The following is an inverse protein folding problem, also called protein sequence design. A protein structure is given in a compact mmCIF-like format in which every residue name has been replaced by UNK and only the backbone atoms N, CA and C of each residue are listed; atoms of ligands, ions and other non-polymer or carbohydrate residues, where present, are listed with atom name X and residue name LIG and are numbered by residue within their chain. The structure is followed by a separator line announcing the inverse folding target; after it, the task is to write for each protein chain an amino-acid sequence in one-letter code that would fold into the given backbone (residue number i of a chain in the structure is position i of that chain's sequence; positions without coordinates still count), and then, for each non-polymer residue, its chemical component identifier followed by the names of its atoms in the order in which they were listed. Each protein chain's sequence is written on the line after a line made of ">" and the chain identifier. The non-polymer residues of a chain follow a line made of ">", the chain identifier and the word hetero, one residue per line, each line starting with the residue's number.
data_IF_134035546312
#
_entry.id   IF_134035546312
#
_cell.length_a   1.000
_cell.length_b   1.000
_cell.length_c   1.000
_cell.angle_alpha   90.00
_cell.angle_beta   90.00
_cell.angle_gamma   90.00
#
_symmetry.space_group_name_H-M   'P 1'
#
loop_
_entity.id
_entity.type
_entity.pdbx_description
1 polymer ?
#
# COMPACT_ATOMS: atom_id res chain seq x y z
N UNK A 1 -0.05 16.55 12.16
CA UNK A 1 0.11 16.29 10.74
C UNK A 1 -1.15 17.24 10.49
N UNK A 2 -0.57 17.88 9.22
CA UNK A 2 -1.58 19.04 8.76
C UNK A 2 -1.69 18.00 7.29
N UNK A 3 -3.36 17.78 6.95
CA UNK A 3 -3.61 17.83 5.69
C UNK A 3 -4.02 18.62 4.83
N UNK A 4 -3.64 18.50 3.35
CA UNK A 4 -3.71 19.75 2.34
C UNK A 4 -4.06 18.83 1.36
N UNK A 5 -4.47 19.66 0.15
CA UNK A 5 -4.77 19.06 -1.04
C UNK A 5 -3.59 18.94 -1.72
N UNK A 6 -2.64 18.93 -1.16
CA UNK A 6 -1.38 17.73 -1.75
C UNK A 6 -0.71 16.53 -1.04
N UNK A 7 -1.42 16.63 -0.14
CA UNK A 7 -0.97 15.46 0.67
C UNK A 7 -1.44 14.35 -0.10
N UNK A 8 -0.25 12.94 -0.50
CA UNK A 8 0.03 11.95 -0.97
C UNK A 8 -0.80 10.65 -0.20
N UNK A 9 -1.58 9.91 -0.73
CA UNK A 9 -1.51 8.70 -0.04
C UNK A 9 -0.70 7.53 0.42
N UNK A 10 -0.74 6.88 1.33
CA UNK A 10 0.17 5.09 0.96
C UNK A 10 -0.69 4.33 2.14
N UNK A 11 -0.94 2.86 1.96
CA UNK A 11 -1.93 1.96 2.20
C UNK A 11 -1.59 0.99 2.97
N UNK A 12 -1.51 0.09 3.89
CA UNK A 12 -1.44 -1.12 3.97
C UNK A 12 -2.89 -1.87 3.78
N UNK A 13 -2.97 -2.97 2.65
CA UNK A 13 -3.94 -3.65 1.96
C UNK A 13 -3.78 -5.36 2.45
N UNK A 14 -5.23 -5.40 3.45
CA UNK A 14 -4.72 -6.80 3.89
C UNK A 14 -6.19 -7.17 4.30
N UNK A 15 -6.88 -8.91 4.73
CA UNK A 15 -8.12 -9.30 5.55
C UNK A 15 -7.73 -9.93 5.99
N UNK A 16 -7.60 -10.14 7.78
CA UNK A 16 -8.10 -8.62 8.38
C UNK A 16 -6.66 -7.94 8.59
N UNK A 17 -6.92 -6.34 8.90
CA UNK A 17 -5.86 -5.53 9.05
C UNK A 17 -5.99 -4.65 9.64
N UNK A 18 -6.94 -4.14 10.35
CA UNK A 18 -7.23 -3.11 11.28
C UNK A 18 -6.58 -2.65 12.71
N UNK A 19 -5.95 -3.96 12.99
CA UNK A 19 -4.90 -4.08 14.56
C UNK A 19 -3.61 -3.73 13.54
N UNK A 20 -2.62 -3.50 12.25
CA UNK A 20 -1.87 -3.26 12.18
C UNK A 20 -0.98 -2.05 12.73
N UNK A 21 0.06 -1.96 12.76
CA UNK A 21 0.75 -0.71 13.54
C UNK A 21 1.40 0.03 12.38
N UNK A 22 1.26 -0.73 11.10
CA UNK A 22 2.11 -0.38 10.37
C UNK A 22 1.42 1.69 9.73
N UNK A 23 -0.06 1.76 10.23
CA UNK A 23 -0.21 3.29 10.15
C UNK A 23 0.40 4.12 11.06
N UNK A 24 0.44 3.40 12.56
CA UNK A 24 0.98 4.68 13.17
C UNK A 24 2.57 4.78 12.93
N UNK A 25 3.28 3.89 12.63
CA UNK A 25 4.93 3.99 11.74
C UNK A 25 5.02 4.71 10.90
N UNK A 26 4.28 4.50 10.03
CA UNK A 26 4.46 5.51 8.60
C UNK A 26 3.97 7.12 8.61
N UNK A 27 2.84 7.15 9.43
CA UNK A 27 2.20 8.05 10.09
C UNK A 27 3.35 9.33 10.70
N UNK A 28 4.31 8.67 11.64
CA UNK A 28 4.77 9.50 12.53
C UNK A 28 6.58 9.40 11.67
N UNK A 29 6.95 8.75 10.84
CA UNK A 29 7.61 8.80 9.89
C UNK A 29 7.55 9.90 9.27
N UNK A 30 6.13 9.92 7.72
CA UNK A 30 5.88 11.37 7.64
C UNK A 30 5.59 12.55 8.43
N UNK A 31 5.43 12.73 9.60
CA UNK A 31 5.65 13.62 10.32
C UNK A 31 7.23 14.14 11.06
N UNK A 32 7.74 13.01 11.08
CA UNK A 32 9.21 13.16 11.29
C UNK A 32 9.77 13.68 9.81
N UNK A 33 10.01 13.47 9.02
CA UNK A 33 10.60 13.68 7.67
C UNK A 33 9.88 15.10 7.15
N UNK A 34 9.18 15.49 7.30
CA UNK A 34 8.39 16.54 6.93
C UNK A 34 7.35 15.91 5.38
N UNK A 35 7.33 15.18 5.55
CA UNK A 35 6.90 14.14 3.87
C UNK A 35 5.04 14.35 4.18
N UNK A 36 4.77 15.13 3.03
CA UNK A 36 2.85 15.65 2.91
C UNK A 36 2.27 14.25 2.47
N UNK A 37 2.20 13.39 3.57
CA UNK A 37 1.79 12.12 3.20
C UNK A 37 1.18 11.72 4.45
N UNK A 38 -0.21 10.57 4.03
CA UNK A 38 -1.21 9.89 5.39
C UNK A 38 -1.08 8.68 4.98
N UNK A 39 -0.65 7.72 5.94
CA UNK A 39 -0.71 5.82 5.44
C UNK A 39 -1.84 5.57 6.47
N UNK A 40 -2.81 4.93 5.69
CA UNK A 40 -3.76 4.25 6.19
C UNK A 40 -4.31 2.85 6.13
N UNK A 41 -4.70 2.13 6.77
CA UNK A 41 -5.17 0.37 6.64
C UNK A 41 -6.42 0.46 5.29
N UNK A 42 -6.12 -0.30 4.90
CA UNK A 42 -7.61 -0.71 3.80
C UNK A 42 -7.79 -2.44 4.52
N UNK A 43 -8.85 -2.37 5.24
CA UNK A 43 -9.47 -4.13 5.23
C UNK A 43 -10.54 -4.36 3.76
N UNK A 44 -10.04 -5.00 2.81
CA UNK A 44 -11.02 -5.24 1.65
C UNK A 44 -11.11 -6.39 1.45
N UNK A 45 -12.08 -7.25 0.64
CA UNK A 45 -12.49 -8.01 0.07
C UNK A 45 -11.32 -8.86 -1.01
N UNK A 46 -11.34 -10.01 -1.72
CA UNK A 46 -10.28 -10.34 -2.24
C UNK A 46 -11.00 -10.26 -3.84
N UNK A 47 -12.11 -9.95 -3.79
CA UNK A 47 -12.88 -9.39 -5.16
C UNK A 47 -12.08 -7.69 -5.53
N UNK A 48 -11.87 -6.89 -4.63
CA UNK A 48 -11.88 -5.96 -4.25
C UNK A 48 -10.64 -5.51 -4.78
N UNK A 49 -9.11 -6.28 -4.84
CA UNK A 49 -7.66 -6.04 -5.21
C UNK A 49 -7.61 -5.69 -6.30
N UNK A 50 -7.75 -5.81 -7.49
CA UNK A 50 -7.89 -5.71 -9.17
C UNK A 50 -8.04 -4.20 -8.73
N UNK A 51 -9.02 -3.47 -8.51
CA UNK A 51 -9.67 -2.37 -8.70
C UNK A 51 -9.08 -1.62 -7.53
N UNK A 52 -8.32 -2.10 -6.43
CA UNK A 52 -7.73 -1.31 -5.51
C UNK A 52 -6.01 -0.96 -6.36
N UNK A 53 -5.66 -2.00 -6.69
CA UNK A 53 -4.53 -1.73 -7.23
C UNK A 53 -4.57 -0.67 -9.02
N UNK A 54 -5.69 -0.83 -9.54
CA UNK A 54 -5.91 0.63 -10.19
C UNK A 54 -6.36 1.96 -10.14
N UNK A 55 -7.09 1.75 -8.40
CA UNK A 55 -6.78 3.18 -8.16
C UNK A 55 -5.86 3.72 -7.56
N UNK A 56 -4.53 3.04 -7.31
CA UNK A 56 -3.29 3.71 -6.94
C UNK A 56 -2.33 4.12 -8.24
N UNK A 57 -2.98 3.41 -8.88
CA UNK A 57 -2.52 4.32 -10.45
C UNK A 57 -2.85 5.36 -10.96
N UNK A 58 -4.32 5.09 -10.41
CA UNK A 58 -5.45 6.47 -10.91
C UNK A 58 -5.02 7.77 -10.23
N UNK A 59 -4.68 7.49 -8.79
CA UNK A 59 -4.73 8.26 -8.10
C UNK A 59 -2.65 8.51 -7.21
N UNK A 60 -2.67 9.81 -7.34
CA UNK A 60 -0.97 10.14 -7.54
C UNK A 60 -0.79 9.65 -6.05
N UNK A 61 -1.04 8.53 -5.13
CA UNK A 61 -0.45 7.66 -4.34
C UNK A 61 0.96 7.75 -4.20
N UNK A 62 2.00 7.27 -3.16
CA UNK A 62 3.23 6.74 -3.02
C UNK A 62 2.96 5.23 -3.12
N UNK A 63 1.99 4.44 -3.03
CA UNK A 63 1.94 2.85 -3.39
C UNK A 63 1.24 2.16 -2.22
N UNK A 64 1.13 1.46 -2.16
CA UNK A 64 0.83 -0.17 -0.81
C UNK A 64 2.03 -0.65 -0.40
N UNK A 65 1.39 -1.11 0.94
CA UNK A 65 2.02 -2.14 1.30
C UNK A 65 1.12 -3.74 1.22
N UNK A 66 1.06 -4.94 1.55
CA UNK A 66 0.47 -5.65 1.17
C UNK A 66 0.89 -7.06 2.20
N UNK A 67 -0.19 -7.37 3.50
CA UNK A 67 -0.43 -8.47 4.04
C UNK A 67 -0.97 -9.79 3.27
N UNK A 68 -1.43 -10.50 4.26
CA UNK A 68 -2.23 -12.17 3.74
C UNK A 68 -3.85 -11.06 3.55
N UNK A 69 -4.28 -12.36 2.96
CA UNK A 69 -3.65 -13.09 1.87
C UNK A 69 -3.34 -12.53 0.37
N UNK A 70 -3.07 -10.78 0.26
CA UNK A 70 -2.93 -10.75 -0.96
C UNK A 70 -0.98 -10.50 -1.53
N UNK A 71 -0.17 -10.86 -0.64
CA UNK A 71 1.04 -10.50 -1.33
C UNK A 71 1.48 -11.63 -2.57
N UNK A 72 0.62 -12.54 -3.33
CA UNK A 72 0.89 -13.68 -4.11
C UNK A 72 -0.16 -13.07 -5.36
N UNK A 73 -1.10 -13.00 -4.74
CA UNK A 73 -2.69 -12.49 -5.66
C UNK A 73 -2.10 -11.23 -6.24
N UNK A 74 -1.55 -10.15 -5.91
CA UNK A 74 -1.28 -9.04 -6.66
C UNK A 74 -0.73 -9.15 -7.90
N UNK A 75 0.44 -10.00 -7.91
CA UNK A 75 1.63 -10.29 -8.90
C UNK A 75 0.53 -9.95 -10.63
N UNK A 76 -0.48 -10.66 -10.85
CA UNK A 76 -1.17 -10.44 -12.00
C UNK A 76 -1.11 -9.03 -12.48
N UNK A 77 -1.34 -8.21 -10.95
CA UNK A 77 -1.86 -6.77 -11.52
C UNK A 77 -0.64 -5.72 -11.93
N UNK A 78 0.88 -6.12 -11.45
CA UNK A 78 1.97 -5.38 -11.33
C UNK A 78 2.59 -5.50 -12.55
N UNK A 79 3.11 -4.07 -13.18
CA UNK A 79 3.86 -4.20 -14.59
C UNK A 79 5.37 -4.77 -14.31
N UNK A 80 5.67 -4.79 -12.90
CA UNK A 80 7.42 -4.98 -12.64
C UNK A 80 7.35 -5.83 -11.51
N UNK A 81 8.52 -6.43 -12.01
CA UNK A 81 8.65 -7.01 -9.96
C UNK A 81 10.41 -6.79 -10.00
N UNK A 82 10.81 -6.71 -8.71
CA UNK A 82 11.94 -6.93 -8.30
C UNK A 82 12.89 -8.52 -8.53
N UNK A 83 13.77 -8.25 -8.35
CA UNK A 83 14.56 -9.71 -8.31
C UNK A 83 13.91 -10.98 -7.35
N UNK A 84 14.25 -10.26 -5.85
CA UNK A 84 13.52 -10.64 -4.62
C UNK A 84 12.06 -11.00 -4.96
N UNK A 85 11.42 -10.21 -5.43
CA UNK A 85 9.92 -10.18 -5.30
C UNK A 85 9.70 -11.62 -6.11
N UNK A 86 10.11 -12.14 -7.82
CA UNK A 86 10.30 -13.03 -8.27
C UNK A 86 10.46 -14.60 -7.75
N UNK A 87 11.90 -13.87 -7.00
CA UNK A 87 12.37 -15.23 -6.38
C UNK A 87 11.39 -15.89 -5.47
N UNK A 88 11.29 -14.84 -4.05
CA UNK A 88 9.95 -15.29 -3.64
C UNK A 88 8.77 -15.52 -3.97
N UNK A 89 8.26 -15.24 -4.90
CA UNK A 89 6.71 -15.43 -5.65
C UNK A 89 6.15 -14.47 -4.28
N UNK A 90 6.26 -13.58 -3.70
CA UNK A 90 5.57 -12.56 -3.20
C UNK A 90 5.49 -11.25 -2.95
N UNK A 91 5.31 -10.29 -2.77
CA UNK A 91 5.15 -8.88 -2.34
C UNK A 91 4.06 -7.92 -1.72
N UNK A 92 4.79 -7.40 -0.58
CA UNK A 92 4.56 -7.01 0.40
C UNK A 92 4.81 -5.06 -0.13
N UNK A 93 5.44 -4.95 -1.02
CA UNK A 93 5.16 -3.60 -1.10
C UNK A 93 5.18 -3.26 -2.58
N UNK A 94 4.01 -2.33 -2.50
CA UNK A 94 4.06 -1.53 -4.62
C UNK A 94 4.32 -0.52 -4.51
N UNK A 95 5.22 0.23 -5.36
CA UNK A 95 5.54 1.48 -5.72
C UNK A 95 4.34 2.10 -6.76
N UNK A 96 4.09 2.92 -6.87
CA UNK A 96 3.97 3.77 -8.34
C UNK A 96 4.46 5.13 -8.75
#
# INVERSE_FOLDING_TARGET
>A
MKLDGYTRLAAVVANPIKHSISPFIHNRAFEATATNGAYVAWEIEASDLVETVANIRRYPMFGINLSMPYKEQVIPYLDELSDEARLIGAVNTVVN
#
